data_IF_091339630763
#
_entry.id   IF_091339630763
#
_cell.length_a   1.000
_cell.length_b   1.000
_cell.length_c   1.000
_cell.angle_alpha   90.00
_cell.angle_beta   90.00
_cell.angle_gamma   90.00
#
_symmetry.space_group_name_H-M   'P 1'
#
loop_
_entity.id
_entity.type
_entity.pdbx_description
1 polymer ?
#
# COMPACT_ATOMS: atom_id res chain seq x y z
N UNK A 1 17.10 25.42 18.24
CA UNK A 1 16.34 24.57 18.97
C UNK A 1 15.51 24.88 19.72
N UNK A 2 13.73 25.38 19.62
CA UNK A 2 12.86 26.07 20.46
C UNK A 2 12.91 24.51 20.70
N UNK A 3 12.64 24.25 22.82
CA UNK A 3 12.09 23.17 23.28
C UNK A 3 10.86 23.14 23.44
N UNK A 4 9.85 22.63 22.60
CA UNK A 4 8.68 22.10 22.70
C UNK A 4 8.08 21.49 24.23
N UNK A 5 7.55 22.24 25.04
CA UNK A 5 7.24 21.73 26.08
C UNK A 5 5.62 21.21 25.91
N UNK A 6 5.89 19.73 25.93
CA UNK A 6 4.43 19.31 25.62
C UNK A 6 3.41 19.59 26.85
N UNK A 7 2.42 20.11 26.61
CA UNK A 7 1.45 20.44 27.57
C UNK A 7 0.80 18.73 27.31
N UNK A 8 -0.13 18.54 28.78
CA UNK A 8 0.05 16.72 29.42
C UNK A 8 -1.10 15.77 28.01
N UNK A 9 -0.35 15.08 27.57
CA UNK A 9 -1.01 13.78 26.64
C UNK A 9 -2.05 13.58 27.06
N UNK A 10 -3.74 14.20 26.25
CA UNK A 10 -4.55 12.83 26.26
C UNK A 10 -4.31 11.70 25.81
N UNK A 11 -3.83 10.38 25.80
CA UNK A 11 -3.63 9.33 25.10
C UNK A 11 -5.48 8.94 24.46
N UNK A 12 -5.58 9.01 23.49
CA UNK A 12 -6.99 8.93 22.87
C UNK A 12 -6.51 6.73 22.57
N UNK A 13 -6.83 6.36 24.06
CA UNK A 13 -6.79 4.80 23.55
C UNK A 13 -7.46 4.58 22.37
N UNK A 14 -7.31 3.64 21.66
CA UNK A 14 -7.48 2.53 20.69
C UNK A 14 -8.93 1.74 20.69
N UNK A 15 -10.03 2.63 20.27
CA UNK A 15 -11.34 1.92 20.52
C UNK A 15 -12.29 2.91 21.42
N UNK A 16 -11.92 4.45 21.23
CA UNK A 16 -12.44 5.45 22.39
C UNK A 16 -13.85 5.72 21.04
N UNK A 17 -14.80 6.09 21.36
CA UNK A 17 -15.59 6.94 20.22
C UNK A 17 -14.87 8.21 20.70
N UNK A 18 -14.97 8.87 18.86
CA UNK A 18 -14.39 10.12 18.66
C UNK A 18 -15.54 10.97 18.37
N UNK A 19 -15.81 11.97 18.97
CA UNK A 19 -16.53 13.07 18.77
C UNK A 19 -15.92 14.02 18.34
N UNK A 20 -16.38 14.69 16.63
CA UNK A 20 -15.54 15.46 16.58
C UNK A 20 -16.39 16.64 16.51
N UNK A 21 -15.78 17.94 17.00
CA UNK A 21 -16.50 19.10 17.35
C UNK A 21 -15.85 19.87 16.91
N UNK A 22 -16.31 20.77 15.34
CA UNK A 22 -15.24 21.90 14.24
C UNK A 22 -15.05 23.15 15.45
N UNK A 23 -15.86 23.34 16.37
CA UNK A 23 -15.48 24.56 16.84
C UNK A 23 -14.26 24.34 18.31
N UNK A 24 -14.24 23.22 18.99
CA UNK A 24 -13.47 22.88 20.04
C UNK A 24 -12.04 22.25 19.08
N UNK A 25 -12.09 21.75 18.03
CA UNK A 25 -10.95 21.11 17.64
C UNK A 25 -9.79 21.78 17.25
N UNK A 26 -9.89 22.35 16.84
CA UNK A 26 -8.56 23.48 16.03
C UNK A 26 -8.19 24.02 17.48
N UNK A 27 -8.68 24.65 18.12
CA UNK A 27 -8.64 25.25 20.12
C UNK A 27 -7.33 24.39 20.75
N UNK A 28 -8.33 22.64 20.84
CA UNK A 28 -7.44 21.76 21.66
C UNK A 28 -6.19 21.25 20.78
N UNK A 29 -6.31 20.95 19.41
CA UNK A 29 -5.23 20.10 19.06
C UNK A 29 -4.58 20.98 17.61
N UNK A 30 -4.32 22.17 17.84
CA UNK A 30 -3.80 23.27 16.97
C UNK A 30 -2.22 22.69 16.73
N UNK A 31 -1.57 22.95 16.19
CA UNK A 31 -0.31 22.50 15.74
C UNK A 31 0.56 24.11 15.45
N UNK A 32 1.24 25.02 15.69
CA UNK A 32 1.41 26.10 15.33
C UNK A 32 2.44 26.06 13.95
N UNK A 33 3.04 25.41 13.65
CA UNK A 33 3.21 24.89 12.43
C UNK A 33 2.91 23.94 11.51
N UNK A 34 1.99 24.00 11.36
CA UNK A 34 1.11 23.12 11.01
C UNK A 34 -0.10 24.43 9.85
N UNK A 35 0.04 24.25 8.73
CA UNK A 35 -0.84 25.61 7.56
C UNK A 35 -1.91 24.49 6.86
N UNK A 36 -2.76 24.90 6.71
CA UNK A 36 -3.88 25.06 5.35
C UNK A 36 -3.52 26.24 4.58
N UNK A 37 -2.68 26.22 3.62
CA UNK A 37 -2.21 26.80 2.07
C UNK A 37 -3.64 27.15 1.39
N UNK A 38 -4.07 28.28 1.02
CA UNK A 38 -5.46 28.62 0.18
C UNK A 38 -4.74 28.44 -1.17
N UNK A 39 -3.27 28.40 -1.69
CA UNK A 39 -3.08 28.36 -3.18
C UNK A 39 -1.85 27.75 -3.06
N UNK A 40 -1.04 27.15 -4.01
CA UNK A 40 0.10 26.87 -4.59
C UNK A 40 1.35 28.10 -4.33
N UNK A 41 0.99 29.67 -4.47
CA UNK A 41 2.02 30.29 -4.51
C UNK A 41 2.16 30.66 -2.78
N UNK A 42 1.16 30.71 -1.75
CA UNK A 42 1.24 30.68 -0.96
C UNK A 42 2.36 29.82 0.05
N UNK A 43 2.38 28.46 -0.70
CA UNK A 43 3.54 27.51 -0.44
C UNK A 43 4.85 27.60 -1.23
N UNK A 44 4.44 28.65 -2.50
CA UNK A 44 5.80 28.64 -2.80
C UNK A 44 6.61 29.79 -1.69
N UNK A 45 6.25 30.78 -2.10
CA UNK A 45 6.38 32.13 -1.32
C UNK A 45 7.02 31.80 0.23
N UNK A 46 6.48 31.21 0.85
CA UNK A 46 6.70 31.03 2.05
C UNK A 46 7.69 29.57 2.90
N UNK A 47 7.94 28.73 1.85
CA UNK A 47 9.14 27.36 2.32
C UNK A 47 10.14 27.87 1.57
N UNK A 48 10.92 27.40 2.81
CA UNK A 48 12.28 27.72 2.45
C UNK A 48 12.76 25.92 2.82
N UNK A 49 13.27 24.88 1.58
CA UNK A 49 14.01 23.84 1.94
C UNK A 49 15.04 23.57 2.96
N UNK A 50 15.02 22.52 4.09
CA UNK A 50 16.22 22.29 4.86
C UNK A 50 17.08 22.05 3.89
N UNK A 51 18.26 22.07 5.07
CA UNK A 51 19.70 21.94 4.33
C UNK A 51 20.71 21.13 5.41
N UNK A 52 21.04 19.94 4.39
CA UNK A 52 22.29 19.07 5.32
C UNK A 52 23.34 19.04 4.16
N UNK A 53 24.46 19.17 4.99
CA UNK A 53 25.70 19.26 4.08
C UNK A 53 25.45 20.22 2.41
N UNK A 54 24.92 21.63 2.77
CA UNK A 54 24.45 21.81 1.74
C UNK A 54 23.52 21.39 0.53
N UNK A 55 22.69 20.54 0.69
CA UNK A 55 21.55 20.21 -0.25
C UNK A 55 20.04 20.55 0.48
N UNK A 56 19.89 20.72 -0.51
CA UNK A 56 18.12 21.27 -0.04
C UNK A 56 17.35 20.10 0.00
N UNK A 57 16.34 20.00 0.60
CA UNK A 57 15.55 19.07 0.86
C UNK A 57 14.22 19.71 1.47
N UNK A 58 13.23 18.79 0.67
CA UNK A 58 11.69 18.99 1.24
C UNK A 58 11.03 17.61 1.37
N UNK A 59 10.18 17.73 2.01
CA UNK A 59 8.75 16.46 2.38
C UNK A 59 7.80 16.19 1.90
N UNK A 60 7.65 15.46 0.87
CA UNK A 60 5.61 15.26 1.08
C UNK A 60 5.05 13.97 0.92
N UNK A 61 4.11 13.83 1.14
CA UNK A 61 2.84 12.83 0.84
C UNK A 61 1.63 13.41 0.11
N UNK A 62 0.60 12.58 -0.71
CA UNK A 62 -0.54 12.67 -0.76
C UNK A 62 -1.24 11.76 -0.23
N UNK A 63 -2.80 12.67 0.10
CA UNK A 63 -3.65 12.16 0.57
C UNK A 63 -4.95 11.69 -1.07
N UNK A 64 -5.09 10.75 -1.32
CA UNK A 64 -5.64 10.00 -2.18
C UNK A 64 -6.97 9.28 -2.43
N UNK A 65 -7.26 9.02 -3.61
CA UNK A 65 -9.28 8.75 -3.99
C UNK A 65 -9.09 7.64 -4.92
N UNK A 66 -9.57 7.08 -4.68
CA UNK A 66 -10.24 5.95 -6.53
C UNK A 66 -11.51 6.77 -7.29
N UNK A 67 -10.64 6.73 -8.71
CA UNK A 67 -11.59 6.59 -10.00
C UNK A 67 -12.72 5.71 -9.55
N UNK A 68 -13.94 6.38 -10.15
CA UNK A 68 -14.90 5.20 -9.94
C UNK A 68 -14.86 4.35 -11.78
N UNK A 69 -13.91 4.63 -12.08
CA UNK A 69 -13.01 3.83 -13.13
C UNK A 69 -13.30 2.53 -12.69
N UNK A 70 -13.47 1.20 -14.04
CA UNK A 70 -13.03 -0.22 -13.77
C UNK A 70 -11.90 -0.15 -14.16
N UNK A 71 -10.45 -1.11 -14.02
CA UNK A 71 -9.22 -1.52 -14.01
C UNK A 71 -9.55 -1.29 -15.98
N UNK A 72 -9.49 -1.93 -16.47
CA UNK A 72 -9.77 -1.56 -18.27
C UNK A 72 -10.42 -0.63 -18.37
N UNK A 73 -10.94 0.03 -17.90
CA UNK A 73 -11.56 1.41 -18.04
C UNK A 73 -10.23 2.97 -17.93
N UNK A 74 -9.40 2.59 -17.20
CA UNK A 74 -7.70 3.03 -16.44
C UNK A 74 -7.68 3.64 -18.10
N UNK A 75 -7.29 5.05 -18.47
CA UNK A 75 -7.01 5.66 -19.42
C UNK A 75 -5.61 5.36 -19.42
N UNK A 76 -4.60 5.37 -20.42
CA UNK A 76 -3.44 5.46 -20.41
C UNK A 76 -2.83 6.37 -19.57
N UNK A 77 -1.32 6.15 -19.32
CA UNK A 77 -1.06 6.90 -18.49
C UNK A 77 -1.01 7.61 -16.88
N UNK A 78 -2.53 6.63 -16.85
CA UNK A 78 -2.88 6.49 -15.14
C UNK A 78 -2.55 5.33 -14.66
N UNK A 79 -1.99 5.43 -13.66
CA UNK A 79 -1.46 4.08 -12.75
C UNK A 79 -2.13 4.03 -11.34
N UNK A 80 -3.02 3.41 -11.34
CA UNK A 80 -3.58 2.90 -10.24
C UNK A 80 -2.91 1.98 -8.76
N UNK A 81 -2.90 2.89 -7.93
CA UNK A 81 -2.21 1.99 -7.02
C UNK A 81 -3.04 1.36 -5.94
N UNK A 82 -2.96 0.14 -4.71
CA UNK A 82 -3.79 -0.48 -3.92
C UNK A 82 -3.33 -0.58 -2.73
N UNK A 83 -3.67 0.14 -1.99
CA UNK A 83 -4.02 0.59 -0.30
C UNK A 83 -4.13 -0.84 0.77
N UNK A 84 -3.46 -1.31 1.54
CA UNK A 84 -4.11 -2.32 1.99
C UNK A 84 -4.02 -3.73 1.75
N UNK A 85 -4.26 -5.06 2.56
CA UNK A 85 -3.67 -6.49 2.02
C UNK A 85 -5.15 -6.74 2.12
N UNK A 86 -5.07 -7.97 1.14
CA UNK A 86 -5.84 -9.48 0.34
C UNK A 86 -6.96 -8.66 -0.14
N UNK A 87 -8.87 -9.32 0.44
CA UNK A 87 -9.92 -8.75 0.31
C UNK A 87 -10.25 -7.08 0.90
N UNK A 88 -9.68 -6.76 1.53
CA UNK A 88 -9.52 -5.34 2.46
C UNK A 88 -8.77 -4.14 1.58
N UNK A 89 -7.90 -4.86 0.10
CA UNK A 89 -7.15 -3.24 -0.44
C UNK A 89 -8.19 -2.78 -1.27
N UNK A 90 -7.97 -1.56 -1.51
CA UNK A 90 -8.65 -0.17 -2.30
C UNK A 90 -8.50 0.71 -2.74
N UNK A 91 -8.30 0.43 -4.30
CA UNK A 91 -7.35 1.50 -5.62
C UNK A 91 -7.72 2.81 -5.30
N UNK A 92 -6.37 3.35 -5.41
CA UNK A 92 -6.51 4.68 -5.39
C UNK A 92 -5.86 4.91 -6.87
N UNK A 93 -5.84 6.64 -7.36
CA UNK A 93 -5.87 6.76 -8.50
C UNK A 93 -5.59 8.54 -8.39
N UNK A 94 -5.96 9.01 -7.89
CA UNK A 94 -5.68 11.03 -7.65
C UNK A 94 -5.50 11.24 -6.57
N UNK A 95 -4.83 12.37 -6.44
CA UNK A 95 -4.67 12.85 -5.28
C UNK A 95 -5.52 13.90 -5.44
N UNK A 96 -6.12 14.25 -3.51
CA UNK A 96 -7.11 15.36 -3.34
C UNK A 96 -6.37 16.65 -2.34
N UNK A 97 -4.96 16.29 -1.78
CA UNK A 97 -4.33 16.53 -1.24
C UNK A 97 -3.26 16.50 -0.98
N UNK A 98 -2.00 17.42 -1.12
CA UNK A 98 -0.75 17.31 -1.03
C UNK A 98 -0.41 17.88 0.16
N UNK A 99 0.39 17.33 1.03
CA UNK A 99 1.35 18.05 2.24
C UNK A 99 2.51 18.05 1.55
N UNK A 100 3.32 19.27 2.09
CA UNK A 100 4.86 19.79 2.25
C UNK A 100 5.54 20.12 3.38
N UNK A 101 6.36 19.75 3.70
CA UNK A 101 7.75 19.47 4.95
C UNK A 101 8.79 20.54 4.56
N UNK A 102 8.99 21.60 5.06
CA UNK A 102 10.88 22.41 5.05
C UNK A 102 11.15 22.01 6.07
N UNK A 103 11.05 21.42 7.18
CA UNK A 103 11.66 21.35 8.28
C UNK A 103 11.69 22.08 9.33
N UNK A 104 10.71 23.52 8.89
CA UNK A 104 9.99 24.31 9.80
C UNK A 104 8.26 24.20 9.95
N UNK A 105 7.86 24.22 8.98
CA UNK A 105 6.94 23.93 8.95
C UNK A 105 6.17 23.10 7.95
N UNK A 106 4.70 22.32 8.30
CA UNK A 106 4.46 21.78 6.98
C UNK A 106 2.97 22.44 7.05
N UNK A 107 2.63 22.09 5.36
CA UNK A 107 2.02 23.02 4.42
C UNK A 107 0.69 21.95 3.82
N UNK A 108 -0.80 22.07 3.90
CA UNK A 108 -1.62 21.11 3.29
C UNK A 108 -1.96 22.00 2.18
N UNK A 109 -2.35 21.58 0.75
CA UNK A 109 -2.89 21.83 -0.48
C UNK A 109 -3.93 21.20 -0.55
N UNK A 110 -5.46 21.74 -1.02
CA UNK A 110 -6.67 20.96 -1.63
C UNK A 110 -6.55 21.07 -3.21
N UNK A 111 -6.77 20.39 -3.68
CA UNK A 111 -7.69 20.34 -5.26
C UNK A 111 -7.67 19.40 -5.65
N UNK A 112 -8.79 19.73 -6.56
CA UNK A 112 -9.71 18.41 -7.28
C UNK A 112 -9.87 18.10 -8.97
N UNK A 113 -10.10 17.34 -9.71
CA UNK A 113 -10.91 17.56 -10.87
C UNK A 113 -11.38 18.46 -11.35
N UNK A 114 -12.53 18.60 -11.06
CA UNK A 114 -13.27 19.42 -10.87
C UNK A 114 -12.26 21.04 -11.06
N UNK A 115 -11.44 21.49 -10.57
CA UNK A 115 -10.78 22.73 -10.82
C UNK A 115 -9.35 22.24 -11.97
N UNK A 116 -9.26 20.86 -12.35
CA UNK A 116 -8.05 20.17 -13.09
C UNK A 116 -6.95 20.46 -12.13
N UNK A 117 -6.51 20.16 -11.07
CA UNK A 117 -5.76 20.83 -10.63
C UNK A 117 -4.97 21.16 -10.69
N UNK A 118 -5.43 22.44 -11.07
CA UNK A 118 -4.52 23.79 -11.44
C UNK A 118 -3.61 24.15 -10.11
N UNK A 119 -3.95 24.51 -8.82
CA UNK A 119 -2.69 24.70 -7.83
C UNK A 119 -2.10 23.72 -7.97
N UNK A 120 -2.68 22.47 -7.84
CA UNK A 120 -1.42 21.44 -7.43
C UNK A 120 -0.35 21.49 -8.42
N UNK A 121 -0.53 21.64 -9.74
CA UNK A 121 0.35 22.06 -11.02
C UNK A 121 1.24 22.86 -10.73
N UNK A 122 0.88 24.38 -10.41
CA UNK A 122 1.74 25.37 -9.41
C UNK A 122 2.88 25.08 -8.88
N UNK A 123 2.88 23.53 -7.98
CA UNK A 123 3.74 23.26 -7.46
C UNK A 123 4.45 22.65 -8.29
N UNK A 124 4.33 22.62 -9.71
CA UNK A 124 5.78 22.07 -10.11
C UNK A 124 7.35 22.99 -10.08
N UNK A 125 6.65 24.47 -9.74
CA UNK A 125 8.23 25.31 -9.55
C UNK A 125 9.06 24.40 -8.54
N UNK A 126 8.50 24.08 -7.27
CA UNK A 126 9.12 22.93 -6.47
C UNK A 126 9.58 21.74 -6.95
N UNK A 127 8.29 20.56 -7.16
CA UNK A 127 8.63 19.23 -7.44
C UNK A 127 9.79 19.52 -8.57
N UNK A 128 9.73 20.05 -9.93
CA UNK A 128 10.82 19.87 -10.82
C UNK A 128 12.09 20.73 -10.69
N UNK A 129 12.12 21.62 -9.75
CA UNK A 129 13.36 21.78 -9.24
C UNK A 129 14.49 20.64 -9.21
N UNK A 130 15.47 20.59 -9.51
CA UNK A 130 16.18 19.46 -9.92
C UNK A 130 17.05 19.99 -8.41
N UNK A 131 17.56 20.82 -8.01
CA UNK A 131 18.30 21.82 -6.83
C UNK A 131 17.96 21.37 -5.15
N UNK A 132 16.50 20.88 -5.66
CA UNK A 132 15.72 20.63 -4.25
C UNK A 132 15.49 18.89 -4.53
N UNK A 133 15.84 18.30 -3.27
CA UNK A 133 16.09 16.75 -2.97
C UNK A 133 14.26 16.60 -2.68
N UNK A 134 13.40 14.92 -2.85
CA UNK A 134 12.64 15.03 -2.69
C UNK A 134 12.45 14.27 -1.49
N UNK A 135 11.61 13.68 -0.37
CA UNK A 135 11.88 12.78 0.29
C UNK A 135 10.45 12.51 0.68
N UNK A 136 10.30 11.35 0.92
CA UNK A 136 8.45 10.85 0.89
C UNK A 136 8.95 9.46 1.50
N UNK A 137 7.78 8.52 2.54
CA UNK A 137 7.63 7.86 2.84
C UNK A 137 7.05 6.41 1.62
N UNK A 138 7.53 5.57 1.37
CA UNK A 138 7.07 4.80 0.35
C UNK A 138 7.25 5.75 -1.10
N UNK A 139 7.46 6.65 -1.47
CA UNK A 139 7.53 7.78 -2.42
C UNK A 139 7.86 7.11 -3.86
N UNK A 140 7.76 5.87 -4.31
CA UNK A 140 6.54 5.99 -5.46
C UNK A 140 5.12 5.57 -5.54
N UNK A 141 4.45 5.49 -4.45
CA UNK A 141 3.27 5.78 -4.30
C UNK A 141 3.06 7.43 -4.68
N UNK A 142 3.58 7.70 -3.82
CA UNK A 142 2.94 9.64 -4.25
C UNK A 142 3.74 9.86 -5.91
N UNK A 143 4.51 9.72 -5.93
CA UNK A 143 5.31 10.01 -7.18
C UNK A 143 4.19 9.18 -8.57
N UNK A 144 3.22 8.36 -8.25
CA UNK A 144 2.58 7.96 -9.45
C UNK A 144 1.58 8.53 -9.22
N UNK A 145 0.87 8.91 -7.87
CA UNK A 145 -0.25 10.22 -7.67
C UNK A 145 -0.32 11.38 -8.75
N UNK A 146 0.95 12.26 -8.07
CA UNK A 146 1.04 13.10 -9.19
C UNK A 146 1.71 12.83 -10.39
N UNK A 147 2.16 12.08 -11.11
CA UNK A 147 2.20 11.58 -12.44
C UNK A 147 1.28 11.59 -13.43
N UNK A 148 0.05 11.47 -12.77
CA UNK A 148 -1.49 10.80 -12.96
C UNK A 148 -1.95 12.26 -12.88
N UNK A 149 -1.71 13.05 -12.55
CA UNK A 149 -2.30 14.46 -12.47
C UNK A 149 -0.89 15.67 -13.61
N UNK A 150 -0.58 14.87 -14.25
CA UNK A 150 0.77 15.33 -14.96
C UNK A 150 1.88 15.75 -14.12
N UNK A 151 2.10 16.03 -12.84
CA UNK A 151 3.11 16.56 -12.28
C UNK A 151 4.36 15.47 -12.68
N UNK A 152 5.38 16.17 -12.18
CA UNK A 152 6.63 15.22 -12.75
C UNK A 152 7.51 15.89 -11.59
N UNK A 153 8.44 14.48 -10.75
CA UNK A 153 9.45 14.99 -9.70
C UNK A 153 10.76 14.76 -10.26
N UNK A 154 11.90 16.25 -10.34
CA UNK A 154 12.63 16.17 -10.97
C UNK A 154 13.73 16.49 -9.76
N UNK A 155 15.15 16.24 -9.93
CA UNK A 155 16.19 15.63 -8.95
C UNK A 155 16.37 14.27 -8.35
N UNK A 156 17.33 14.70 -7.66
CA UNK A 156 17.12 13.39 -6.52
C UNK A 156 15.89 12.72 -5.36
N UNK A 157 15.91 11.63 -5.32
CA UNK A 157 14.14 11.51 -4.52
C UNK A 157 14.89 10.64 -3.46
N UNK A 158 14.09 10.38 -2.10
CA UNK A 158 15.04 9.66 -1.33
C UNK A 158 13.61 8.96 -0.51
N UNK A 159 13.63 7.79 -0.18
CA UNK A 159 12.25 6.97 1.00
C UNK A 159 12.96 6.56 1.99
N UNK A 160 12.48 6.92 2.68
CA UNK A 160 11.89 6.57 4.58
C UNK A 160 12.12 4.79 4.62
N UNK A 161 11.58 4.40 4.07
CA UNK A 161 11.11 3.14 3.78
C UNK A 161 12.49 2.41 3.83
N UNK A 162 13.26 2.63 2.50
CA UNK A 162 14.25 2.25 1.85
C UNK A 162 15.54 2.83 3.19
N UNK A 163 15.40 3.99 3.48
CA UNK A 163 16.48 4.12 4.55
C UNK A 163 15.92 3.57 5.98
N UNK A 164 14.86 3.51 6.78
CA UNK A 164 14.75 2.70 7.65
C UNK A 164 15.26 1.35 7.33
N UNK A 165 14.98 0.59 6.49
CA UNK A 165 15.44 -0.78 6.00
C UNK A 165 16.77 -0.95 5.94
N UNK A 166 17.48 -0.38 5.76
CA UNK A 166 19.20 -0.28 5.59
C UNK A 166 19.93 0.13 6.98
N UNK A 167 19.41 1.15 7.70
CA UNK A 167 19.72 1.42 8.74
C UNK A 167 19.13 0.53 10.25
N UNK A 168 18.53 -0.03 10.16
CA UNK A 168 17.96 -1.22 11.44
C UNK A 168 16.80 -2.31 10.62
N UNK A 169 17.52 -2.78 9.88
CA UNK A 169 16.81 -4.43 9.34
C UNK A 169 15.65 -5.33 10.35
N UNK A 170 16.24 -4.99 11.59
CA UNK A 170 15.12 -6.36 12.40
C UNK A 170 13.47 -5.38 13.12
N UNK A 171 13.26 -4.47 12.25
CA UNK A 171 12.33 -4.10 13.16
C UNK A 171 10.53 -4.67 12.60
N UNK A 172 10.30 -4.58 13.43
CA UNK A 172 8.75 -5.49 13.69
C UNK A 172 7.88 -5.02 12.52
N UNK A 173 7.71 -3.36 12.35
CA UNK A 173 7.06 -2.71 11.43
C UNK A 173 7.78 -1.23 10.54
N UNK A 174 7.80 -0.91 9.57
CA UNK A 174 8.20 0.44 8.67
C UNK A 174 7.09 0.75 8.61
N UNK A 175 5.65 1.30 9.08
CA UNK A 175 5.06 2.17 9.13
C UNK A 175 5.24 3.54 9.47
N UNK A 176 5.23 4.57 9.14
CA UNK A 176 5.78 5.97 9.29
C UNK A 176 5.42 5.84 10.83
N UNK A 177 4.21 5.99 11.49
CA UNK A 177 3.81 6.06 12.90
C UNK A 177 4.67 5.10 13.49
N UNK A 178 5.24 3.70 13.25
CA UNK A 178 5.83 3.18 14.04
C UNK A 178 7.47 3.58 14.40
N UNK A 179 7.97 4.13 12.89
CA UNK A 179 9.00 4.41 13.01
C UNK A 179 9.44 5.81 13.62
N UNK A 180 8.45 6.69 13.54
CA UNK A 180 8.42 8.20 13.97
C UNK A 180 8.49 8.44 15.59
N UNK A 181 7.69 7.59 16.02
CA UNK A 181 7.67 6.96 17.85
C UNK A 181 9.04 6.80 18.37
N UNK A 182 9.89 6.45 17.50
CA UNK A 182 11.15 6.66 18.17
C UNK A 182 11.80 8.12 18.28
N UNK A 183 11.50 8.89 17.95
CA UNK A 183 11.82 10.56 17.84
C UNK A 183 11.40 11.48 18.60
N UNK A 184 12.15 12.60 19.33
CA UNK A 184 11.24 13.30 20.13
C UNK A 184 10.45 14.63 18.66
N UNK A 185 9.67 14.90 19.33
CA UNK A 185 8.68 16.14 19.04
C UNK A 185 7.88 15.16 17.62
N UNK A 186 7.69 13.66 17.51
CA UNK A 186 6.68 13.05 16.44
C UNK A 186 5.33 13.24 16.80
N UNK A 187 4.39 13.38 16.04
CA UNK A 187 2.86 13.74 15.83
C UNK A 187 1.75 12.45 15.54
N UNK A 188 1.56 11.61 16.33
CA UNK A 188 0.67 10.23 16.28
C UNK A 188 -0.69 10.81 16.26
N UNK A 189 -1.25 11.42 17.48
CA UNK A 189 -1.93 11.97 17.61
C UNK A 189 -3.39 11.57 16.44
N UNK A 190 -3.73 12.54 15.55
CA UNK A 190 -4.35 12.36 14.48
C UNK A 190 -4.92 11.61 13.28
N UNK A 191 -3.54 10.54 13.32
CA UNK A 191 -3.91 9.53 13.12
C UNK A 191 -4.66 8.25 13.56
N UNK A 192 -4.68 8.55 15.36
CA UNK A 192 -5.69 7.48 15.79
C UNK A 192 -6.85 8.85 15.73
N UNK A 193 -7.03 9.71 15.64
CA UNK A 193 -8.52 10.60 15.63
C UNK A 193 -9.13 10.21 14.35
N UNK A 194 -8.39 10.09 12.86
CA UNK A 194 -8.53 9.89 12.06
C UNK A 194 -9.51 8.34 11.74
N UNK A 195 -8.66 7.30 12.54
CA UNK A 195 -9.62 6.34 12.72
C UNK A 195 -10.34 5.91 13.64
N UNK A 196 -10.37 6.39 14.73
CA UNK A 196 -11.65 6.64 15.23
C UNK A 196 -13.32 7.90 14.83
N UNK A 197 -12.45 8.43 13.83
CA UNK A 197 -13.86 9.14 13.49
C UNK A 197 -14.11 7.97 12.00
N UNK A 198 -12.75 7.42 11.43
CA UNK A 198 -13.33 6.63 10.62
C UNK A 198 -14.63 5.32 10.88
N UNK A 199 -13.99 5.07 12.04
CA UNK A 199 -14.64 3.70 12.77
C UNK A 199 -16.48 4.12 13.32
N UNK A 200 -16.67 5.22 13.86
CA UNK A 200 -17.29 5.82 14.30
C UNK A 200 -18.57 6.29 13.14
N UNK A 201 -18.27 6.64 11.70
CA UNK A 201 -19.52 7.51 10.98
C UNK A 201 -19.23 6.40 9.73
N UNK A 202 -18.32 4.70 9.68
CA UNK A 202 -18.26 3.90 8.76
C UNK A 202 -18.13 4.68 7.53
N UNK A 203 -16.84 5.63 7.20
CA UNK A 203 -16.37 6.15 6.20
C UNK A 203 -15.53 5.78 5.58
N UNK A 204 -15.24 5.50 4.59
CA UNK A 204 -13.92 5.06 3.77
C UNK A 204 -13.63 5.72 2.76
N UNK A 205 -13.98 6.91 1.98
CA UNK A 205 -13.13 8.25 1.75
C UNK A 205 -12.79 8.95 2.36
N UNK A 206 -11.57 9.73 2.33
CA UNK A 206 -11.10 10.09 2.97
C UNK A 206 -11.31 11.78 3.06
N UNK A 207 -12.02 12.09 1.56
CA UNK A 207 -12.45 13.46 0.93
C UNK A 207 -14.10 13.51 1.72
N UNK A 208 -14.73 12.67 2.80
CA UNK A 208 -15.67 13.25 3.34
C UNK A 208 -15.41 13.26 4.77
N UNK A 209 -13.89 13.71 5.11
CA UNK A 209 -13.67 13.75 6.45
C UNK A 209 -13.43 15.32 6.94
N UNK A 210 -13.78 15.78 7.92
CA UNK A 210 -13.74 17.27 8.42
C UNK A 210 -11.90 17.24 7.60
N UNK A 211 -12.05 18.49 7.03
CA UNK A 211 -10.90 19.47 6.37
C UNK A 211 -9.96 18.93 7.26
N UNK A 212 -10.00 20.01 8.55
CA UNK A 212 -9.40 20.13 9.64
C UNK A 212 -8.61 19.34 10.27
N UNK A 213 -8.90 17.84 10.02
CA UNK A 213 -8.94 16.41 10.79
C UNK A 213 -7.78 16.02 9.55
N UNK A 214 -7.75 16.16 8.20
CA UNK A 214 -7.09 15.75 7.21
C UNK A 214 -5.82 16.42 7.19
N UNK A 215 -5.95 17.69 7.37
CA UNK A 215 -4.89 18.83 7.33
C UNK A 215 -3.92 18.52 8.40
N UNK A 216 -4.42 18.20 9.69
CA UNK A 216 -3.33 18.07 10.84
C UNK A 216 -3.11 16.35 10.09
N UNK A 217 -3.30 15.46 10.03
CA UNK A 217 -2.97 14.13 9.86
C UNK A 217 -2.22 14.27 8.48
N UNK A 218 -2.57 14.93 7.46
CA UNK A 218 -1.43 14.73 6.16
C UNK A 218 -0.59 15.88 6.37
N UNK A 219 -0.07 16.92 7.43
CA UNK A 219 0.75 17.79 8.19
C UNK A 219 1.60 16.89 8.96
N UNK A 220 0.84 16.06 9.75
CA UNK A 220 1.28 15.02 10.53
C UNK A 220 2.91 14.07 10.46
N UNK A 221 2.12 14.02 9.07
CA UNK A 221 2.39 12.59 7.85
C UNK A 221 3.73 12.75 7.36
N UNK A 222 3.94 14.38 6.74
CA UNK A 222 5.56 15.09 6.26
C UNK A 222 5.66 15.28 7.35
N UNK A 223 5.98 15.94 8.34
CA UNK A 223 6.40 15.84 9.69
C UNK A 223 7.26 14.90 10.19
N UNK A 224 6.37 14.14 10.46
CA UNK A 224 6.92 12.34 11.14
C UNK A 224 7.44 12.42 10.05
N UNK A 225 7.83 11.73 8.50
CA UNK A 225 8.43 11.30 7.89
C UNK A 225 9.91 12.25 7.99
N UNK A 226 9.50 13.50 7.97
CA UNK A 226 11.04 14.51 8.26
C UNK A 226 11.90 14.35 9.75
N UNK A 227 11.03 14.02 10.65
CA UNK A 227 11.83 13.60 11.76
C UNK A 227 12.43 12.49 11.52
N UNK A 228 11.85 11.28 10.74
CA UNK A 228 12.53 10.10 9.90
C UNK A 228 14.03 10.27 9.74
N UNK A 229 13.73 10.92 8.69
CA UNK A 229 14.64 11.43 7.63
C UNK A 229 15.98 12.02 8.31
N UNK A 230 16.03 13.44 8.97
CA UNK A 230 16.94 13.88 9.81
C UNK A 230 17.53 12.72 11.18
N UNK A 231 17.41 12.05 11.53
CA UNK A 231 17.78 11.23 12.40
C UNK A 231 18.22 10.00 12.24
N UNK A 232 17.49 9.13 10.67
CA UNK A 232 18.37 8.25 10.08
C UNK A 232 19.22 8.52 8.89
N UNK A 233 19.59 9.80 7.94
CA UNK A 233 19.97 9.67 6.79
C UNK A 233 21.43 9.63 7.41
N UNK A 234 22.07 10.23 8.74
CA UNK A 234 23.76 10.49 9.07
C UNK A 234 23.87 9.19 9.13
N UNK A 235 22.92 7.97 9.64
CA UNK A 235 23.70 6.76 9.99
C UNK A 235 24.12 6.00 9.09
N UNK A 236 23.62 6.67 7.61
CA UNK A 236 24.15 5.95 6.60
C UNK A 236 25.34 5.99 6.34
N UNK A 237 26.29 7.30 6.59
CA UNK A 237 27.78 7.66 6.73
C UNK A 237 28.05 7.09 7.84
N UNK A 238 27.66 7.06 9.08
CA UNK A 238 28.30 6.37 10.39
C UNK A 238 28.32 4.88 9.79
N UNK A 239 27.53 4.27 8.98
CA UNK A 239 27.44 2.63 8.97
C UNK A 239 28.08 2.57 7.64
N UNK A 240 28.76 3.45 7.12
CA UNK A 240 29.12 2.86 5.41
C UNK A 240 28.51 2.55 4.72
N UNK A 241 27.18 3.08 4.43
CA UNK A 241 25.81 2.22 4.01
C UNK A 241 25.89 3.77 3.09
N UNK A 242 25.82 4.46 2.62
CA UNK A 242 25.51 5.31 1.60
C UNK A 242 25.86 5.26 0.55
N UNK A 243 26.12 4.73 -0.46
CA UNK A 243 26.90 4.02 -1.36
C UNK A 243 25.35 2.96 -1.98
N UNK A 244 25.45 2.23 -0.68
CA UNK A 244 24.36 1.13 -1.27
C UNK A 244 22.94 1.51 -0.97
N UNK A 245 22.40 2.97 -0.37
CA UNK A 245 21.44 3.70 -0.31
C UNK A 245 21.04 4.21 -1.60
N UNK A 246 22.37 5.11 -2.17
CA UNK A 246 22.24 5.74 -3.62
C UNK A 246 21.59 5.10 -4.42
N UNK A 247 22.62 3.66 -4.51
CA UNK A 247 22.36 2.70 -5.28
C UNK A 247 20.72 2.15 -5.49
N UNK A 248 20.04 2.25 -4.33
CA UNK A 248 18.98 1.45 -4.33
C UNK A 248 18.19 3.06 -4.12
N UNK A 249 18.34 4.17 -4.20
CA UNK A 249 17.24 5.01 -4.54
C UNK A 249 17.47 4.95 -6.56
N UNK A 250 18.08 5.00 -6.96
CA UNK A 250 18.25 5.09 -8.40
C UNK A 250 17.43 4.05 -8.89
N UNK A 251 17.74 2.77 -8.46
CA UNK A 251 17.09 1.34 -8.63
C UNK A 251 15.25 1.56 -8.47
N UNK A 252 15.34 2.38 -7.24
CA UNK A 252 13.87 2.77 -7.14
C UNK A 252 13.09 3.59 -7.96
N UNK A 253 13.97 4.61 -8.78
CA UNK A 253 13.76 5.46 -9.77
C UNK A 253 13.32 4.56 -10.98
N UNK A 254 14.18 3.93 -11.26
CA UNK A 254 13.87 2.72 -12.63
C UNK A 254 12.76 1.63 -12.53
N UNK A 255 12.57 1.57 -11.24
CA UNK A 255 11.23 0.74 -10.90
C UNK A 255 10.39 1.37 -11.10
N UNK A 256 10.19 2.57 -10.70
CA UNK A 256 9.33 3.60 -10.78
C UNK A 256 8.91 3.00 -12.10
N UNK A 257 9.82 3.94 -13.35
CA UNK A 257 9.55 3.94 -14.39
C UNK A 257 8.99 2.80 -15.39
N UNK A 258 9.76 1.21 -14.79
CA UNK A 258 9.43 0.26 -15.29
C UNK A 258 7.33 0.09 -14.98
N UNK A 259 6.88 0.43 -13.82
CA UNK A 259 5.59 0.37 -13.25
C UNK A 259 4.81 0.99 -13.99
N UNK A 260 5.19 2.55 -14.35
CA UNK A 260 4.79 3.12 -15.07
C UNK A 260 4.75 2.80 -16.82
N UNK A 261 5.09 2.28 -17.25
CA UNK A 261 5.48 1.54 -18.58
C UNK A 261 4.84 0.13 -18.30
N UNK A 262 4.13 -0.36 -17.09
CA UNK A 262 3.34 -1.28 -17.75
C UNK A 262 4.03 -2.64 -18.46
N UNK A 263 3.22 -3.71 -18.25
CA UNK A 263 3.70 -5.07 -18.90
C UNK A 263 2.44 -5.43 -19.73
N UNK A 264 2.60 -5.14 -21.50
CA UNK A 264 1.65 -5.57 -22.31
C UNK A 264 0.87 -7.53 -21.75
N UNK A 265 -0.50 -7.15 -22.01
CA UNK A 265 -0.93 -8.26 -22.03
C UNK A 265 -1.62 -8.86 -23.13
N UNK A 266 -1.17 -9.93 -23.53
CA UNK A 266 -2.08 -11.07 -24.43
C UNK A 266 -3.50 -11.39 -24.33
N UNK A 267 -4.08 -10.47 -24.82
CA UNK A 267 -5.60 -10.62 -24.57
C UNK A 267 -6.28 -12.00 -25.61
N UNK A 268 -5.76 -11.97 -26.46
CA UNK A 268 -6.01 -13.39 -27.31
C UNK A 268 -5.81 -14.40 -26.49
N UNK A 269 -4.92 -14.32 -26.51
CA UNK A 269 -3.74 -16.05 -25.63
C UNK A 269 -4.74 -15.58 -24.38
N UNK A 270 -5.01 -14.79 -23.40
CA UNK A 270 -5.48 -14.75 -22.00
C UNK A 270 -6.94 -15.69 -22.32
N UNK A 271 -8.02 -14.37 -23.16
CA UNK A 271 -9.25 -15.59 -23.57
C UNK A 271 -9.16 -16.90 -23.83
N UNK A 272 -8.08 -17.15 -24.61
CA UNK A 272 -7.84 -18.87 -25.03
C UNK A 272 -8.17 -19.45 -23.38
N UNK A 273 -6.66 -18.98 -23.10
CA UNK A 273 -6.22 -19.64 -21.57
C UNK A 273 -7.14 -20.00 -20.46
N UNK A 274 -7.74 -18.71 -20.61
CA UNK A 274 -9.07 -18.42 -19.35
C UNK A 274 -10.11 -19.61 -19.86
N UNK A 275 -10.78 -19.78 -20.75
CA UNK A 275 -11.46 -20.75 -21.61
C UNK A 275 -11.11 -22.13 -21.38
N UNK A 276 -9.42 -22.36 -21.45
CA UNK A 276 -8.87 -24.29 -21.11
C UNK A 276 -8.96 -24.22 -19.38
N UNK A 277 -8.68 -23.23 -19.19
CA UNK A 277 -8.22 -22.98 -17.35
C UNK A 277 -9.62 -23.60 -16.81
N UNK A 278 -10.42 -22.82 -17.21
CA UNK A 278 -12.03 -23.20 -16.87
C UNK A 278 -12.13 -24.30 -17.12
N UNK A 279 -12.20 -24.68 -18.49
CA UNK A 279 -12.75 -26.34 -18.86
C UNK A 279 -12.30 -27.43 -17.80
N UNK A 280 -10.75 -27.30 -17.59
CA UNK A 280 -10.37 -27.90 -16.59
C UNK A 280 -10.51 -27.77 -15.18
N UNK A 281 -10.80 -27.10 -14.68
CA UNK A 281 -11.21 -26.40 -13.42
C UNK A 281 -12.40 -27.06 -13.00
N UNK A 282 -13.34 -26.97 -14.28
CA UNK A 282 -14.89 -27.31 -14.16
C UNK A 282 -15.11 -29.22 -13.96
N UNK A 283 -13.81 -29.76 -14.96
CA UNK A 283 -13.65 -31.35 -14.82
C UNK A 283 -13.19 -32.02 -13.90
N UNK A 284 -11.95 -30.85 -12.94
CA UNK A 284 -11.63 -31.43 -11.56
C UNK A 284 -12.32 -31.30 -10.69
N UNK A 285 -13.17 -30.42 -10.79
CA UNK A 285 -14.62 -30.18 -9.86
C UNK A 285 -15.73 -31.24 -9.62
N UNK A 286 -15.86 -31.63 -10.86
CA UNK A 286 -16.77 -32.78 -11.42
C UNK A 286 -15.96 -34.04 -10.96
N UNK A 287 -15.09 -34.24 -10.95
CA UNK A 287 -14.57 -35.32 -10.56
C UNK A 287 -14.54 -35.94 -9.10
N UNK A 288 -14.13 -34.86 -8.60
CA UNK A 288 -14.16 -34.73 -6.72
C UNK A 288 -15.11 -34.96 -6.32
N UNK A 289 -16.26 -34.52 -6.88
CA UNK A 289 -18.16 -34.27 -6.07
C UNK A 289 -18.71 -35.64 -6.61
N UNK A 290 -18.14 -36.35 -8.14
CA UNK A 290 -18.30 -37.45 -8.35
C UNK A 290 -17.85 -38.70 -7.03
N UNK A 291 -16.52 -38.79 -6.88
CA UNK A 291 -15.90 -39.72 -5.61
C UNK A 291 -16.30 -39.06 -4.44
N UNK A 292 -17.13 -37.78 -3.99
CA UNK A 292 -17.03 -37.49 -3.02
C UNK A 292 -18.87 -37.92 -2.67
N UNK A 293 -19.46 -38.16 -3.75
CA UNK A 293 -20.87 -38.86 -3.52
C UNK A 293 -22.13 -37.73 -3.44
N UNK A 294 -21.01 -35.79 -3.26
CA UNK A 294 -22.09 -35.04 -2.75
C UNK A 294 -21.17 -33.84 -3.56
N UNK A 295 -22.16 -32.35 -3.50
CA UNK A 295 -21.58 -31.09 -4.04
C UNK A 295 -20.99 -30.48 -2.71
N UNK A 296 -20.17 -30.02 -2.54
CA UNK A 296 -19.33 -29.19 -1.21
C UNK A 296 -18.68 -27.82 -1.94
N UNK A 297 -18.00 -26.99 -0.70
CA UNK A 297 -17.23 -25.98 -1.47
C UNK A 297 -15.71 -26.58 -1.11
N UNK A 298 -14.99 -27.24 -2.37
CA UNK A 298 -13.45 -27.75 -2.03
C UNK A 298 -12.37 -26.95 -1.85
N UNK A 299 -12.87 -25.31 -1.64
CA UNK A 299 -12.20 -24.67 -0.78
C UNK A 299 -12.56 -24.43 0.93
N UNK A 300 -13.65 -24.90 1.04
CA UNK A 300 -13.83 -24.91 2.93
C UNK A 300 -12.94 -25.84 3.24
N UNK A 301 -11.62 -26.00 4.52
CA UNK A 301 -11.18 -26.98 5.14
C UNK A 301 -12.21 -27.40 5.54
N UNK A 302 -13.41 -26.95 6.20
CA UNK A 302 -14.16 -28.12 7.08
C UNK A 302 -14.99 -28.80 6.37
N UNK A 303 -15.56 -28.59 5.32
CA UNK A 303 -16.62 -29.09 4.21
C UNK A 303 -15.64 -30.33 4.00
N UNK A 304 -14.50 -30.02 3.16
CA UNK A 304 -13.62 -30.83 2.66
C UNK A 304 -13.36 -31.85 3.68
N UNK A 305 -12.70 -31.78 5.34
CA UNK A 305 -12.47 -32.35 6.31
C UNK A 305 -13.35 -33.02 6.54
N UNK A 306 -14.91 -32.92 6.74
CA UNK A 306 -15.69 -34.02 6.75
C UNK A 306 -16.39 -35.17 5.47
N UNK A 307 -15.79 -34.30 4.49
CA UNK A 307 -15.92 -35.39 3.56
C UNK A 307 -14.58 -36.58 3.29
N UNK A 308 -13.50 -36.19 3.83
CA UNK A 308 -12.47 -36.91 4.09
C UNK A 308 -12.95 -38.00 4.86
N UNK A 309 -12.99 -37.79 6.04
CA UNK A 309 -13.66 -38.78 7.08
C UNK A 309 -14.61 -39.85 6.47
N UNK A 310 -15.82 -39.38 6.03
CA UNK A 310 -16.66 -39.60 5.29
C UNK A 310 -16.51 -40.86 4.26
N UNK A 311 -14.93 -40.55 3.96
CA UNK A 311 -15.05 -41.56 2.85
C UNK A 311 -13.42 -42.58 3.83
N UNK A 312 -13.46 -42.10 4.97
CA UNK A 312 -12.66 -43.73 5.97
C UNK A 312 -11.54 -42.98 5.74
N UNK A 313 -11.12 -41.77 5.66
CA UNK A 313 -9.35 -41.38 5.50
C UNK A 313 -9.34 -41.14 7.67
N UNK A 314 -8.55 -41.48 8.32
CA UNK A 314 -8.23 -41.19 9.24
C UNK A 314 -8.31 -40.18 10.30
N UNK A 315 -8.78 -39.68 11.01
CA UNK A 315 -8.84 -38.10 11.24
C UNK A 315 -6.78 -37.97 11.99
N UNK A 316 -6.70 -39.05 12.62
CA UNK A 316 -5.32 -38.73 13.13
C UNK A 316 -4.62 -38.61 11.84
N UNK A 317 -4.22 -38.49 10.48
CA UNK A 317 -3.64 -38.11 9.53
C UNK A 317 -3.95 -36.44 8.92
N UNK A 318 -5.17 -35.96 9.57
CA UNK A 318 -5.71 -34.78 9.38
C UNK A 318 -4.91 -33.74 10.52
N UNK A 319 -3.57 -33.07 10.45
CA UNK A 319 -3.49 -31.88 11.26
C UNK A 319 -4.32 -31.01 11.54
N UNK A 320 -4.40 -30.60 13.10
CA UNK A 320 -5.11 -28.83 13.25
C UNK A 320 -4.10 -27.86 13.84
N UNK A 321 -4.92 -27.00 13.32
CA UNK A 321 -4.21 -25.57 13.34
C UNK A 321 -4.40 -25.21 15.38
N UNK A 322 -3.65 -24.33 15.93
CA UNK A 322 -3.67 -24.04 17.32
C UNK A 322 -4.98 -23.30 17.61
N UNK A 323 -6.15 -23.39 16.60
CA UNK A 323 -7.64 -23.14 16.97
C UNK A 323 -8.29 -24.16 16.72
N UNK A 324 -7.85 -25.54 16.50
CA UNK A 324 -9.04 -26.88 16.72
C UNK A 324 -9.17 -27.07 15.14
N UNK A 325 -9.16 -25.93 14.32
CA UNK A 325 -9.25 -26.20 13.07
C UNK A 325 -8.49 -27.57 12.19
N UNK A 326 -9.62 -27.98 11.37
CA UNK A 326 -8.78 -29.25 10.49
C UNK A 326 -7.60 -28.23 9.67
N UNK A 327 -6.50 -28.81 9.06
CA UNK A 327 -5.26 -28.25 7.87
C UNK A 327 -5.94 -29.18 6.71
N UNK A 328 -6.13 -28.52 5.50
CA UNK A 328 -6.08 -29.43 4.33
C UNK A 328 -5.54 -28.49 2.87
N UNK A 329 -4.12 -28.30 3.87
CA UNK A 329 -2.99 -27.67 2.98
C UNK A 329 -2.45 -28.55 2.08
N UNK A 330 -1.74 -27.57 1.42
CA UNK A 330 -0.76 -29.01 -0.06
C UNK A 330 0.02 -30.15 0.57
N UNK A 331 0.38 -29.49 1.56
CA UNK A 331 1.35 -30.84 2.34
C UNK A 331 0.63 -31.51 2.75
N UNK A 332 -0.59 -31.45 3.52
CA UNK A 332 -1.30 -32.55 4.02
C UNK A 332 -2.21 -33.27 3.44
N UNK A 333 -2.31 -32.73 1.97
CA UNK A 333 -3.07 -33.51 0.59
C UNK A 333 -2.26 -33.99 0.23
N UNK A 334 -1.27 -34.03 -0.12
CA UNK A 334 -0.24 -34.33 -1.12
C UNK A 334 0.63 -35.95 -0.05
N UNK A 335 0.53 -35.28 1.43
CA UNK A 335 0.61 -36.97 2.24
C UNK A 335 0.05 -37.99 2.19
N UNK A 336 -1.34 -37.41 2.09
CA UNK A 336 -2.55 -37.92 2.11
C UNK A 336 -2.81 -39.24 0.60
N UNK A 337 -2.37 -38.39 -0.20
CA UNK A 337 -2.38 -39.29 -1.70
C UNK A 337 -1.07 -40.00 -1.93
N UNK A 338 0.39 -39.32 -1.76
CA UNK A 338 1.07 -40.03 -2.32
C UNK A 338 1.48 -40.93 -0.62
N UNK A 339 1.29 -41.10 0.85
CA UNK A 339 1.43 -42.14 1.23
C UNK A 339 0.50 -43.09 2.06
N UNK A 340 -1.03 -42.31 2.06
CA UNK A 340 -2.00 -43.25 2.15
C UNK A 340 -3.08 -43.46 0.98
N UNK A 341 -2.75 -42.81 -0.04
CA UNK A 341 -3.31 -43.50 -1.48
C UNK A 341 -5.29 -43.36 -1.53
N UNK A 342 -5.22 -41.38 -0.93
CA UNK A 342 -6.11 -41.26 -0.48
C UNK A 342 -6.34 -40.26 -2.41
N UNK A 343 -6.93 -41.02 -3.04
CA UNK A 343 -7.23 -40.46 -4.43
C UNK A 343 -7.92 -39.31 -4.44
N UNK A 344 -9.13 -38.53 -3.85
CA UNK A 344 -9.41 -38.03 -3.90
C UNK A 344 -8.84 -36.38 -3.42
N UNK A 345 -7.57 -36.94 -2.72
CA UNK A 345 -6.74 -35.52 -2.14
C UNK A 345 -6.09 -35.13 -3.32
N UNK A 346 -5.40 -36.34 -4.29
CA UNK A 346 -4.94 -35.98 -5.53
C UNK A 346 -5.43 -34.76 -6.76
N UNK A 347 -6.76 -34.90 -6.89
CA UNK A 347 -7.94 -34.50 -7.70
C UNK A 347 -8.36 -33.41 -6.94
N UNK A 348 -8.10 -32.81 -5.50
CA UNK A 348 -8.50 -32.06 -4.77
C UNK A 348 -6.54 -30.87 -5.17
N UNK A 349 -5.90 -31.71 -4.94
CA UNK A 349 -4.34 -30.79 -5.46
C UNK A 349 -4.77 -30.42 -7.21
N UNK A 350 -4.95 -31.33 -7.74
CA UNK A 350 -5.54 -30.79 -9.28
C UNK A 350 -5.98 -29.44 -9.35
N UNK A 351 -7.27 -29.97 -9.12
CA UNK A 351 -8.05 -28.73 -8.85
C UNK A 351 -7.75 -27.39 -8.28
N UNK A 352 -6.78 -27.86 -7.62
CA UNK A 352 -6.74 -26.43 -6.42
C UNK A 352 -5.68 -25.49 -7.59
N UNK A 353 -4.83 -26.30 -7.78
CA UNK A 353 -3.76 -25.89 -9.08
C UNK A 353 -4.35 -24.96 -9.87
N UNK A 354 -5.84 -25.46 -11.11
CA UNK A 354 -6.24 -25.74 -11.66
C UNK A 354 -7.07 -23.81 -11.52
N UNK A 355 -7.79 -24.14 -10.19
CA UNK A 355 -8.17 -22.93 -9.99
C UNK A 355 -7.27 -21.58 -9.82
N UNK A 356 -6.22 -22.09 -8.97
CA UNK A 356 -5.31 -20.90 -8.63
C UNK A 356 -4.90 -20.11 -9.92
N UNK A 357 -4.61 -21.19 -11.08
CA UNK A 357 -3.99 -20.67 -12.49
C UNK A 357 -5.00 -19.65 -13.59
N UNK A 358 -6.47 -20.11 -13.05
CA UNK A 358 -7.39 -19.68 -12.98
C UNK A 358 -7.63 -18.07 -12.70
N UNK A 359 -7.97 -17.94 -11.29
CA UNK A 359 -7.94 -16.99 -10.73
C UNK A 359 -7.19 -16.29 -10.86
N UNK A 360 -5.93 -16.14 -10.09
CA UNK A 360 -4.85 -15.27 -9.95
C UNK A 360 -4.34 -15.13 -11.68
N UNK A 361 -4.01 -15.81 -12.32
CA UNK A 361 -3.19 -15.24 -13.74
C UNK A 361 -4.20 -14.73 -14.46
N UNK A 362 -5.03 -15.88 -15.01
CA UNK A 362 -6.06 -15.75 -16.00
C UNK A 362 -6.82 -14.90 -15.66
N UNK A 363 -8.11 -14.53 -15.16
CA UNK A 363 -8.56 -13.80 -14.38
C UNK A 363 -8.15 -12.30 -14.02
N UNK A 364 -7.62 -12.65 -12.85
CA UNK A 364 -6.81 -11.68 -11.69
C UNK A 364 -5.58 -10.83 -12.59
N UNK A 365 -5.16 -10.80 -13.73
CA UNK A 365 -4.21 -10.25 -14.85
C UNK A 365 -4.86 -9.60 -15.38
N UNK A 366 -6.50 -10.29 -16.33
CA UNK A 366 -7.22 -9.31 -17.21
C UNK A 366 -8.02 -8.67 -16.65
N UNK A 367 -8.43 -8.91 -15.07
CA UNK A 367 -9.00 -7.62 -14.86
C UNK A 367 -8.77 -6.54 -14.08
N UNK A 368 -6.98 -6.58 -13.94
CA UNK A 368 -6.62 -5.45 -13.54
C UNK A 368 -5.84 -4.79 -15.02
N UNK A 369 -5.85 -5.26 -15.98
CA UNK A 369 -5.24 -4.37 -17.35
C UNK A 369 -6.12 -2.60 -17.57
N UNK A 370 -4.93 -2.00 -18.07
CA UNK A 370 -5.61 -0.89 -18.26
C UNK A 370 -6.46 -0.80 -19.84
N UNK A 371 -6.78 0.35 -20.03
CA UNK A 371 -7.85 0.16 -21.50
C UNK A 371 -6.64 0.15 -22.62
N UNK A 372 -5.62 0.17 -22.64
CA UNK A 372 -4.17 -0.15 -23.58
C UNK A 372 -3.88 -1.54 -22.99
N UNK A 373 -4.61 -2.51 -22.37
CA UNK A 373 -4.39 -3.80 -22.01
C UNK A 373 -2.83 -4.32 -21.40
N UNK A 374 -2.24 -3.33 -20.71
CA UNK A 374 -1.18 -3.11 -19.93
C UNK A 374 -1.37 -3.36 -18.37
N UNK A 375 -0.92 -4.31 -17.60
CA UNK A 375 -0.75 -4.28 -16.20
C UNK A 375 0.42 -3.81 -15.59
N UNK A 376 -0.04 -2.97 -14.37
CA UNK A 376 1.05 -2.14 -13.72
C UNK A 376 1.24 -2.48 -12.35
N UNK A 377 2.06 -3.49 -12.82
CA UNK A 377 2.60 -4.40 -10.62
C UNK A 377 3.24 -3.06 -9.82
N UNK A 378 2.94 -3.35 -9.12
CA UNK A 378 4.19 -2.80 -7.87
C UNK A 378 5.35 -3.56 -7.65
N UNK A 379 6.43 -3.14 -7.68
CA UNK A 379 7.62 -4.19 -7.01
C UNK A 379 8.28 -3.46 -6.24
N UNK A 380 8.37 -4.25 -5.01
CA UNK A 380 8.75 -4.14 -4.11
C UNK A 380 10.55 -4.48 -3.98
N UNK A 381 11.22 -3.27 -3.79
CA UNK A 381 12.65 -3.82 -3.67
C UNK A 381 13.45 -4.60 -2.37
N UNK A 382 12.52 -4.28 -0.72
CA UNK A 382 12.75 -4.26 0.12
C UNK A 382 11.95 -5.44 0.96
N UNK A 383 11.41 -6.06 0.42
CA UNK A 383 10.34 -6.86 0.84
C UNK A 383 10.91 -8.37 1.27
N UNK A 384 11.85 -8.87 0.07
CA UNK A 384 12.62 -10.12 0.74
C UNK A 384 13.89 -10.09 1.41
N UNK A 385 14.09 -10.66 2.01
CA UNK A 385 15.04 -10.96 3.42
C UNK A 385 16.59 -11.34 2.55
N UNK A 386 16.60 -12.34 0.70
CA UNK A 386 17.51 -12.51 0.85
C UNK A 386 17.57 -11.28 -0.72
N UNK A 387 16.86 -10.35 -0.56
CA UNK A 387 17.14 -9.27 -1.16
C UNK A 387 16.71 -8.94 -2.53
N UNK A 388 15.92 -10.46 -2.78
CA UNK A 388 14.72 -10.59 -4.44
C UNK A 388 14.17 -9.03 -4.30
N UNK A 389 13.92 -8.83 -5.46
CA UNK A 389 12.57 -8.11 -5.78
C UNK A 389 11.11 -9.16 -5.60
N UNK A 390 10.30 -8.49 -5.20
CA UNK A 390 8.74 -9.08 -5.28
C UNK A 390 7.74 -8.21 -5.82
N UNK A 391 6.92 -8.72 -6.90
CA UNK A 391 5.74 -7.87 -7.45
C UNK A 391 4.44 -8.31 -6.95
N UNK A 392 4.00 -7.46 -6.39
CA UNK A 392 2.32 -7.13 -5.76
C UNK A 392 1.53 -6.74 -6.49
N UNK A 393 0.72 -7.09 -6.79
CA UNK A 393 -0.25 -6.92 -7.58
C UNK A 393 -0.13 -6.60 -9.13
N UNK A 394 -0.54 -7.11 -10.13
CA UNK A 394 -2.29 -7.46 -10.19
C UNK A 394 -2.49 -8.94 -10.14
N UNK A 395 -1.61 -9.24 -9.40
CA UNK A 395 -1.99 -11.07 -9.50
C UNK A 395 -2.56 -11.39 -8.03
N UNK A 396 -2.71 -10.46 -7.36
CA UNK A 396 -3.16 -11.47 -5.87
C UNK A 396 -4.42 -10.89 -5.54
N UNK A 397 -5.78 -10.81 -6.14
CA UNK A 397 -6.83 -11.21 -5.93
C UNK A 397 -6.65 -13.15 -5.34
N UNK A 398 -6.61 -12.64 -4.01
CA UNK A 398 -7.25 -14.29 -3.35
C UNK A 398 -9.08 -14.64 -3.87
N UNK A 399 -9.45 -15.14 -4.73
CA UNK A 399 -10.80 -15.41 -4.59
C UNK A 399 -11.08 -15.84 -3.59
N UNK A 400 -12.46 -15.58 -2.83
CA UNK A 400 -13.11 -15.76 -1.52
C UNK A 400 -13.57 -16.97 -1.25
#
# INVERSE_FOLDING_TARGET
MAVIKSKRRSVIKKGTNFSYNPESFNKEHSVDFFHEAKSAQEIIDNMVPFEINGRKFIVFDTETYPTPLKSNEIPNGLVRRWVGSGKSAKPQDLPFCISICDGKSAYTLHDTLDNNYNEFRKLAAIFEDPSIEKIAHNWKFDAHMLQNINMRIKGKVHDTVVLTKLTDENRSSYQLKDIARKYEGHIVKFEYMLDAYKNTHKIADYRMFPRELINNYANADVWNCYLVFINEFPLLEKYGLMSLYENEMELMVALYAAERYGMKVDLDYEKQLKTELQTLTDNAEAAIYEEAGKIFNVNSSKQLYEVLINLGVDDRLIPRTDKGSPQTNKYVLSDLSEKHNVTIANKILEYRKYEKLLTTYAVGIYDQRSAEGKVHGNINQTEATTGRMSITKPAQRRAA
#
